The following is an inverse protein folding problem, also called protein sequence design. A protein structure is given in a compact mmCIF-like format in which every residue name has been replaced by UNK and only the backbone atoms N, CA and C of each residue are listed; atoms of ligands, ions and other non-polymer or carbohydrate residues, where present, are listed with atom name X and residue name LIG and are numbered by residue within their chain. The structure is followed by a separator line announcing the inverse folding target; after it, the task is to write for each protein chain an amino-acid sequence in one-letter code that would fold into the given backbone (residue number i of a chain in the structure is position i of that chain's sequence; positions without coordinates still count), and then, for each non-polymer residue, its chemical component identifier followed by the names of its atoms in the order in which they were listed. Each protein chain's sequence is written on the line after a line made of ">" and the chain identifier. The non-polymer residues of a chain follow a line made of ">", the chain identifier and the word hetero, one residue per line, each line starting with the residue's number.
data_IF_053999535249
#
_entry.id   IF_053999535249
#
_cell.length_a   1.000
_cell.length_b   1.000
_cell.length_c   1.000
_cell.angle_alpha   90.00
_cell.angle_beta   90.00
_cell.angle_gamma   90.00
#
_symmetry.space_group_name_H-M   'P 1'
#
loop_
_entity.id
_entity.type
_entity.pdbx_description
1 polymer ?
#
# COMPACT_ATOMS: atom_id res chain seq x y z
N UNK A 1 9.27 -31.49 -5.39
CA UNK A 1 8.86 -33.45 -6.04
C UNK A 1 8.04 -34.45 -5.56
N UNK A 2 7.40 -34.81 -5.93
CA UNK A 2 6.41 -35.68 -5.79
C UNK A 2 7.18 -37.00 -5.49
N UNK A 3 6.67 -37.84 -4.27
CA UNK A 3 7.47 -39.34 -3.74
C UNK A 3 6.02 -39.73 -2.95
N UNK A 4 5.71 -41.35 -3.31
CA UNK A 4 4.99 -42.33 -2.59
C UNK A 4 5.69 -42.47 -1.01
N UNK A 5 4.99 -42.17 0.17
CA UNK A 5 5.49 -42.42 1.27
C UNK A 5 4.99 -43.66 1.43
N UNK A 6 5.08 -44.61 2.78
CA UNK A 6 3.75 -45.78 3.25
C UNK A 6 2.69 -44.91 3.71
N UNK A 7 2.41 -43.49 3.89
CA UNK A 7 1.04 -43.06 4.31
C UNK A 7 0.77 -42.27 3.06
N UNK A 8 1.07 -42.69 1.68
CA UNK A 8 0.55 -42.07 0.52
C UNK A 8 1.61 -40.91 -0.17
N UNK A 9 0.98 -40.61 -1.55
CA UNK A 9 1.95 -39.69 -2.05
C UNK A 9 1.70 -38.46 -1.61
N UNK A 10 3.04 -37.90 -1.12
CA UNK A 10 3.17 -36.30 -1.13
C UNK A 10 3.97 -35.03 -1.87
N UNK A 11 3.73 -34.21 -1.79
CA UNK A 11 5.30 -33.05 -2.25
C UNK A 11 5.70 -32.91 -1.41
N UNK A 12 7.45 -33.04 -1.96
CA UNK A 12 8.41 -32.65 -1.12
C UNK A 12 9.31 -31.63 -1.63
N UNK A 13 9.25 -29.93 -0.64
CA UNK A 13 10.07 -28.75 -1.05
C UNK A 13 11.29 -28.83 -0.42
N UNK A 14 12.21 -28.70 -1.35
CA UNK A 14 13.70 -28.80 -0.91
C UNK A 14 13.97 -27.27 -1.52
N UNK A 15 13.84 -26.35 -0.30
CA UNK A 15 14.58 -24.75 -0.49
C UNK A 15 15.96 -24.74 -0.70
N UNK A 16 16.66 -23.74 -1.36
CA UNK A 16 17.99 -23.74 -1.56
C UNK A 16 18.80 -24.91 -1.29
N UNK A 17 18.40 -26.40 -2.17
CA UNK A 17 19.03 -27.49 -2.17
C UNK A 17 20.47 -27.54 -2.39
N UNK A 18 20.90 -27.01 -3.09
CA UNK A 18 22.37 -26.29 -3.30
C UNK A 18 22.85 -24.55 -2.89
N UNK A 19 23.95 -25.38 -1.73
CA UNK A 19 24.50 -24.00 -1.03
C UNK A 19 25.16 -23.15 -1.78
N UNK A 20 25.21 -22.07 -1.76
CA UNK A 20 25.74 -20.58 -2.37
C UNK A 20 27.43 -21.18 -2.76
N UNK A 21 28.11 -21.24 -3.35
CA UNK A 21 29.17 -21.10 -3.78
C UNK A 21 30.26 -20.34 -2.88
N UNK A 22 31.74 -20.81 -2.04
CA UNK A 22 32.36 -19.79 -1.25
C UNK A 22 33.11 -18.45 -2.02
N UNK A 23 33.11 -18.74 -3.34
CA UNK A 23 33.87 -17.81 -3.95
C UNK A 23 32.48 -17.04 -4.81
N UNK A 24 32.35 -15.57 -4.33
CA UNK A 24 32.00 -14.62 -5.45
C UNK A 24 32.30 -15.04 -6.91
N UNK A 25 31.19 -15.12 -7.17
CA UNK A 25 31.30 -15.27 -8.69
C UNK A 25 31.32 -14.00 -9.70
N UNK A 26 31.94 -13.68 -10.49
CA UNK A 26 31.71 -12.44 -11.15
C UNK A 26 30.90 -12.44 -12.13
N UNK A 27 30.18 -13.32 -12.48
CA UNK A 27 29.22 -13.25 -13.37
C UNK A 27 28.20 -14.25 -13.03
N UNK A 28 26.72 -13.94 -12.88
CA UNK A 28 25.40 -15.01 -12.31
C UNK A 28 24.85 -14.97 -13.40
N UNK A 29 24.40 -15.90 -14.09
CA UNK A 29 23.53 -16.81 -14.81
C UNK A 29 21.85 -15.65 -14.45
N UNK A 30 21.23 -14.83 -15.27
CA UNK A 30 20.30 -14.39 -15.11
C UNK A 30 20.16 -13.12 -13.87
N UNK A 31 21.21 -13.09 -13.35
CA UNK A 31 21.01 -11.51 -12.57
C UNK A 31 20.61 -10.22 -13.37
N UNK A 32 20.07 -9.82 -12.85
CA UNK A 32 19.13 -8.40 -12.75
C UNK A 32 19.87 -7.86 -12.34
N UNK A 33 20.88 -6.51 -13.31
CA UNK A 33 21.50 -5.36 -12.79
C UNK A 33 20.39 -4.29 -12.14
N UNK A 34 20.34 -3.55 -11.27
CA UNK A 34 19.43 -2.64 -11.42
C UNK A 34 20.30 -1.24 -11.88
N UNK A 35 19.62 -0.71 -12.84
CA UNK A 35 20.48 0.82 -12.87
C UNK A 35 20.68 1.53 -11.49
N UNK A 36 21.43 1.49 -11.43
CA UNK A 36 22.00 2.49 -10.24
C UNK A 36 21.52 3.89 -10.14
N UNK A 37 20.59 4.38 -9.39
CA UNK A 37 19.74 5.55 -9.53
C UNK A 37 20.64 6.79 -10.08
N UNK A 38 20.18 8.00 -9.99
CA UNK A 38 20.56 8.87 -11.20
C UNK A 38 21.61 9.66 -10.41
N UNK A 39 22.74 9.92 -10.58
CA UNK A 39 23.50 11.15 -9.51
C UNK A 39 23.17 12.44 -8.89
N UNK A 40 22.88 12.53 -8.01
CA UNK A 40 22.47 13.74 -7.39
C UNK A 40 23.11 14.34 -7.53
N UNK A 41 22.29 15.95 -8.27
CA UNK A 41 22.96 16.69 -9.30
C UNK A 41 24.12 17.70 -8.41
N UNK A 42 24.26 17.54 -7.39
CA UNK A 42 25.64 18.04 -6.47
C UNK A 42 26.69 17.15 -6.46
N UNK A 43 26.45 15.91 -6.51
CA UNK A 43 27.69 15.09 -6.53
C UNK A 43 28.86 15.22 -7.30
N UNK A 44 29.87 15.30 -7.13
CA UNK A 44 31.76 15.50 -7.50
C UNK A 44 31.72 14.27 -8.65
N UNK A 45 31.55 14.61 -10.21
CA UNK A 45 32.13 13.88 -11.19
C UNK A 45 33.35 13.03 -10.88
N UNK A 46 34.53 13.07 -10.13
CA UNK A 46 35.28 12.13 -9.83
C UNK A 46 35.18 11.45 -8.46
N UNK A 47 34.46 10.38 -8.33
CA UNK A 47 34.70 9.56 -7.55
C UNK A 47 35.59 8.46 -7.87
N UNK A 48 36.96 8.59 -7.88
CA UNK A 48 38.29 7.82 -7.97
C UNK A 48 38.01 6.63 -6.78
N UNK A 49 38.01 5.28 -6.97
CA UNK A 49 38.06 4.54 -5.99
C UNK A 49 39.61 4.53 -5.30
N UNK A 50 40.19 5.34 -5.26
CA UNK A 50 41.76 5.41 -5.07
C UNK A 50 41.33 6.31 -3.46
N UNK A 51 40.60 5.32 -2.73
CA UNK A 51 40.99 5.04 -1.05
C UNK A 51 41.19 6.36 -0.01
N UNK A 52 41.45 7.19 -0.26
CA UNK A 52 41.28 8.44 0.51
C UNK A 52 40.00 9.78 0.68
N UNK A 53 38.94 9.45 -0.55
CA UNK A 53 38.06 10.22 0.46
C UNK A 53 37.22 10.10 1.66
N UNK A 54 37.02 11.04 2.31
CA UNK A 54 36.35 11.00 3.55
C UNK A 54 34.42 10.58 3.11
N UNK A 55 34.13 10.93 1.91
CA UNK A 55 33.00 10.72 1.58
C UNK A 55 32.45 9.49 0.88
N UNK A 56 32.23 8.41 1.21
CA UNK A 56 32.07 7.03 0.93
C UNK A 56 29.93 7.19 -0.05
N UNK A 57 30.79 7.23 -1.21
CA UNK A 57 29.33 7.19 -1.89
C UNK A 57 28.56 5.89 -1.75
N UNK A 58 28.82 4.96 -0.83
CA UNK A 58 28.29 4.00 -0.69
C UNK A 58 27.57 3.82 0.45
N UNK A 59 26.87 5.07 1.40
CA UNK A 59 25.69 5.28 1.85
C UNK A 59 24.43 5.23 1.27
N UNK A 60 24.48 4.09 0.17
CA UNK A 60 23.09 3.50 -0.61
C UNK A 60 23.00 2.43 0.35
N UNK A 61 22.04 2.38 1.06
CA UNK A 61 21.05 1.82 2.10
C UNK A 61 20.55 0.84 1.30
N UNK A 62 20.99 -0.26 0.76
CA UNK A 62 20.45 -1.79 -0.32
C UNK A 62 19.35 -2.14 0.81
N UNK A 63 18.90 -1.35 1.92
CA UNK A 63 17.45 -1.51 2.21
C UNK A 63 16.64 -0.79 1.32
N UNK A 64 16.37 -0.55 0.70
CA UNK A 64 15.17 -0.55 -0.48
C UNK A 64 13.87 -1.30 0.21
N UNK A 65 13.78 -0.07 1.95
CA UNK A 65 12.55 -0.64 2.55
C UNK A 65 11.82 -0.86 1.69
N UNK A 66 10.57 -1.74 2.18
CA UNK A 66 9.70 -2.40 1.58
C UNK A 66 8.59 -1.07 1.25
N UNK A 67 8.83 0.39 1.80
CA UNK A 67 7.83 1.58 1.85
C UNK A 67 8.35 2.11 0.30
N UNK A 68 9.35 1.90 -0.43
CA UNK A 68 9.68 2.87 -1.54
C UNK A 68 8.76 2.23 -2.54
N UNK A 69 7.84 1.09 -2.85
CA UNK A 69 7.05 0.90 -4.20
C UNK A 69 5.76 1.55 -3.20
N UNK A 70 5.80 2.63 -2.38
CA UNK A 70 4.78 3.68 -2.66
C UNK A 70 5.81 5.05 -2.87
N UNK A 71 6.42 5.04 -3.06
CA UNK A 71 7.65 6.72 -4.12
C UNK A 71 5.97 7.22 -5.02
N UNK A 72 5.38 6.51 -5.39
CA UNK A 72 4.46 7.11 -6.69
C UNK A 72 3.45 8.04 -5.91
N UNK A 73 3.52 7.98 -4.77
CA UNK A 73 2.13 8.35 -4.08
C UNK A 73 2.55 9.75 -3.13
N UNK A 74 3.77 9.58 -3.44
CA UNK A 74 5.04 10.76 -2.32
C UNK A 74 4.16 12.59 -2.23
N UNK A 75 3.56 12.42 -3.80
CA UNK A 75 3.33 13.35 -4.32
C UNK A 75 2.23 14.06 -3.75
N UNK A 76 1.21 12.87 -2.73
CA UNK A 76 -0.05 13.11 -2.70
C UNK A 76 0.27 14.14 -1.25
N UNK A 77 1.18 13.97 -0.55
CA UNK A 77 1.25 14.32 0.76
C UNK A 77 1.15 16.29 0.65
N UNK A 78 1.61 16.63 -0.48
CA UNK A 78 1.50 17.54 -0.46
C UNK A 78 0.32 18.98 -1.03
N UNK A 79 -0.98 18.30 -0.99
CA UNK A 79 -1.71 18.87 -1.32
C UNK A 79 -2.53 18.94 -0.12
N UNK A 80 -2.64 19.07 1.42
CA UNK A 80 -3.09 19.08 2.47
C UNK A 80 -2.64 20.06 2.89
N UNK A 81 -2.24 21.62 2.34
CA UNK A 81 -1.99 22.95 2.54
C UNK A 81 -3.15 23.74 1.80
N UNK A 82 -4.28 22.92 0.94
CA UNK A 82 -4.86 23.68 -0.25
C UNK A 82 -6.56 24.03 0.19
N UNK A 83 -7.04 23.09 0.93
CA UNK A 83 -8.41 22.60 0.81
C UNK A 83 -9.00 23.89 2.06
N UNK A 84 -9.33 25.03 0.85
CA UNK A 84 -10.48 25.78 2.03
C UNK A 84 -12.13 24.86 2.04
N UNK A 85 -12.40 24.83 2.55
CA UNK A 85 -13.51 23.82 3.32
C UNK A 85 -14.94 24.62 3.18
N UNK A 86 -15.38 24.50 1.64
CA UNK A 86 -17.00 25.09 1.20
C UNK A 86 -17.77 24.23 1.95
N UNK A 87 -18.81 24.67 2.72
CA UNK A 87 -19.66 24.35 3.53
C UNK A 87 -21.05 23.12 3.06
N UNK A 88 -21.11 23.23 1.70
CA UNK A 88 -22.58 22.56 1.20
C UNK A 88 -21.79 21.41 0.08
N UNK A 89 -22.86 20.48 0.10
CA UNK A 89 -22.63 19.26 -0.35
C UNK A 89 -22.26 18.38 -0.77
N UNK A 90 -22.59 17.05 -0.71
CA UNK A 90 -21.94 15.88 -0.95
C UNK A 90 -20.25 15.29 -1.66
N UNK A 91 -19.21 16.34 -1.60
CA UNK A 91 -18.47 16.07 -1.99
C UNK A 91 -16.89 15.59 -1.03
N UNK A 92 -16.37 14.68 -1.27
CA UNK A 92 -15.22 13.88 -0.70
C UNK A 92 -14.24 14.86 -1.22
N UNK A 93 -13.12 15.71 -0.03
CA UNK A 93 -12.10 16.11 0.09
C UNK A 93 -10.73 15.36 -1.00
N UNK A 94 -10.25 16.05 -2.20
CA UNK A 94 -9.50 15.61 -3.16
C UNK A 94 -8.28 14.55 -2.54
N UNK A 95 -7.27 14.47 -3.76
CA UNK A 95 -6.55 13.09 -3.79
C UNK A 95 -5.90 12.93 -2.88
N UNK A 96 -5.92 13.64 -1.83
CA UNK A 96 -4.71 13.12 -0.40
C UNK A 96 -5.23 12.11 0.65
N UNK A 97 -3.72 11.91 0.91
CA UNK A 97 -4.05 10.33 1.67
C UNK A 97 -4.61 10.57 2.92
N UNK A 98 -5.16 9.26 3.47
CA UNK A 98 -6.01 9.05 4.65
C UNK A 98 -5.72 7.87 5.45
N UNK A 99 -5.52 8.65 6.72
CA UNK A 99 -4.89 7.64 7.51
C UNK A 99 -6.17 7.49 8.66
N UNK A 100 -6.74 5.73 8.78
CA UNK A 100 -7.68 5.48 9.45
C UNK A 100 -7.46 4.28 10.24
N UNK A 101 -8.14 4.35 11.58
CA UNK A 101 -7.41 2.61 12.57
C UNK A 101 -8.69 1.96 12.08
N UNK A 102 -8.50 0.87 11.96
CA UNK A 102 -9.77 0.10 11.96
C UNK A 102 -9.43 -1.14 13.06
N UNK A 103 -10.15 -1.74 12.90
CA UNK A 103 -10.60 -2.89 14.07
C UNK A 103 -10.97 -4.20 13.43
N UNK A 104 -10.59 -4.96 13.44
CA UNK A 104 -11.40 -6.29 13.10
C UNK A 104 -12.29 -6.92 14.83
N UNK A 105 -13.54 -6.80 14.41
CA UNK A 105 -14.47 -7.25 15.48
C UNK A 105 -15.08 -8.61 14.93
N UNK A 106 -14.50 -9.82 14.08
CA UNK A 106 -14.61 -10.50 13.65
C UNK A 106 -14.23 -11.84 14.26
N UNK A 107 -14.89 -13.06 14.27
CA UNK A 107 -13.94 -14.69 14.74
C UNK A 107 -12.86 -14.66 13.97
N UNK A 108 -12.70 -14.46 12.83
CA UNK A 108 -11.71 -14.95 11.94
C UNK A 108 -10.97 -13.80 11.47
N UNK A 109 -9.60 -14.11 10.88
CA UNK A 109 -8.84 -13.58 10.72
C UNK A 109 -9.31 -12.64 8.83
N UNK A 110 -8.88 -11.47 8.72
CA UNK A 110 -9.63 -10.53 7.60
C UNK A 110 -8.28 -10.19 6.96
N UNK A 111 -8.06 -10.84 5.55
CA UNK A 111 -7.18 -9.80 4.24
C UNK A 111 -7.80 -9.23 3.54
N UNK A 112 -7.30 -8.02 3.68
CA UNK A 112 -7.82 -6.96 2.31
C UNK A 112 -6.09 -6.71 1.25
N UNK A 113 -6.81 -6.55 -0.14
CA UNK A 113 -5.47 -6.38 -0.88
C UNK A 113 -5.08 -5.04 -1.32
N UNK A 114 -4.29 -4.45 -2.00
CA UNK A 114 -3.98 -2.88 -2.28
C UNK A 114 -5.32 -2.32 -3.18
N UNK A 115 -5.36 -3.51 -4.17
CA UNK A 115 -6.73 -2.81 -5.09
C UNK A 115 -7.99 -2.86 -4.74
N UNK A 116 -8.39 -3.51 -3.65
CA UNK A 116 -9.83 -3.78 -3.55
C UNK A 116 -10.04 -2.26 -2.62
N UNK A 117 -11.82 -1.86 -3.28
CA UNK A 117 -12.39 -1.10 -2.25
C UNK A 117 -12.40 -1.09 -0.95
N UNK A 118 -12.20 0.24 0.15
CA UNK A 118 -11.83 -0.57 1.33
C UNK A 118 -13.38 -0.57 2.14
N UNK A 119 -14.16 0.45 1.23
CA UNK A 119 -15.43 1.04 2.02
C UNK A 119 -16.52 -0.86 1.75
N UNK A 120 -16.21 -1.66 0.87
CA UNK A 120 -16.70 -3.07 0.36
C UNK A 120 -16.10 -4.29 1.44
N UNK A 121 -15.30 -3.75 2.10
CA UNK A 121 -14.71 -5.13 3.02
C UNK A 121 -15.42 -5.53 3.84
N UNK A 122 -14.74 -6.71 4.49
CA UNK A 122 -15.53 -7.78 5.60
C UNK A 122 -16.24 -6.89 6.02
N UNK A 123 -17.52 -6.92 5.97
CA UNK A 123 -18.22 -6.12 7.41
C UNK A 123 -17.46 -6.11 9.03
N UNK A 124 -16.97 -6.79 8.90
CA UNK A 124 -16.75 -7.42 10.99
C UNK A 124 -15.34 -6.38 10.98
N UNK A 125 -14.70 -5.81 9.85
CA UNK A 125 -14.08 -4.39 9.69
C UNK A 125 -14.33 -3.39 10.11
N UNK A 126 -14.42 -2.53 11.38
CA UNK A 126 -15.44 -1.37 11.94
C UNK A 126 -13.83 -0.33 11.83
N UNK A 127 -14.58 1.01 11.27
CA UNK A 127 -13.79 2.02 11.71
C UNK A 127 -13.83 2.25 13.55
N UNK A 128 -12.54 2.98 14.30
CA UNK A 128 -12.41 3.57 15.51
C UNK A 128 -11.74 4.47 15.41
N UNK A 129 -11.02 5.15 14.34
CA UNK A 129 -10.69 6.76 14.53
C UNK A 129 -10.34 7.47 13.00
N UNK A 130 -10.68 8.60 12.81
CA UNK A 130 -10.10 8.88 11.40
C UNK A 130 -9.32 9.92 11.75
N UNK A 131 -7.53 9.42 11.59
CA UNK A 131 -6.40 10.71 11.84
C UNK A 131 -6.71 11.84 10.51
N UNK A 132 -6.32 11.33 9.80
CA UNK A 132 -6.06 12.37 8.76
C UNK A 132 -7.46 12.39 7.41
N UNK A 133 -8.17 13.09 7.05
CA UNK A 133 -8.16 14.83 7.84
C UNK A 133 -8.67 14.51 8.96
N UNK A 134 -7.96 15.54 10.10
CA UNK A 134 -8.22 15.87 11.43
C UNK A 134 -9.94 16.27 11.52
N UNK A 135 -10.83 15.81 12.14
CA UNK A 135 -12.13 16.59 12.61
C UNK A 135 -12.95 15.57 11.74
N UNK A 136 -13.09 14.46 10.91
CA UNK A 136 -14.02 13.77 10.48
C UNK A 136 -14.52 13.09 11.27
N UNK A 137 -16.07 13.32 11.59
CA UNK A 137 -16.86 11.90 12.49
C UNK A 137 -16.87 11.10 12.03
N UNK A 138 -16.81 10.14 12.81
CA UNK A 138 -16.50 8.59 12.80
C UNK A 138 -17.84 7.89 12.69
N UNK A 139 -18.77 7.71 11.29
CA UNK A 139 -20.14 7.44 11.72
C UNK A 139 -20.78 6.66 12.65
N UNK A 140 -21.87 6.65 13.25
CA UNK A 140 -22.38 6.18 14.24
C UNK A 140 -22.08 4.74 14.08
N UNK A 141 -22.48 4.00 13.12
CA UNK A 141 -22.59 2.78 12.52
C UNK A 141 -21.17 1.79 13.00
N UNK A 142 -20.03 2.54 12.94
CA UNK A 142 -19.08 2.22 12.46
C UNK A 142 -18.18 1.22 11.28
N UNK A 143 -19.13 1.10 10.50
CA UNK A 143 -19.21 0.51 8.97
C UNK A 143 -18.50 1.18 8.12
N UNK A 144 -17.57 0.70 7.25
CA UNK A 144 -16.93 1.09 6.61
C UNK A 144 -17.34 1.70 5.42
N UNK A 145 -18.84 0.77 4.68
CA UNK A 145 -19.41 1.31 3.56
C UNK A 145 -19.92 2.58 3.73
N UNK A 146 -20.24 3.51 4.94
CA UNK A 146 -21.16 4.19 5.13
C UNK A 146 -19.55 5.39 5.57
N UNK A 147 -18.52 5.31 5.57
CA UNK A 147 -17.19 6.03 6.16
C UNK A 147 -16.89 6.78 4.85
N UNK A 148 -16.94 7.75 4.97
CA UNK A 148 -17.23 8.53 3.63
C UNK A 148 -15.22 8.99 2.85
N UNK A 149 -14.32 8.90 4.95
CA UNK A 149 -12.99 8.30 4.51
C UNK A 149 -12.66 7.07 3.96
N UNK A 150 -13.10 6.02 3.98
CA UNK A 150 -13.10 4.32 2.90
C UNK A 150 -13.63 4.38 1.84
N UNK A 151 -14.80 5.00 1.26
CA UNK A 151 -15.53 5.41 0.44
C UNK A 151 -14.82 5.83 -1.03
N UNK A 152 -14.54 5.14 -2.10
CA UNK A 152 -14.01 5.92 -3.06
C UNK A 152 -12.39 5.62 -3.33
N UNK A 153 -11.29 5.02 -2.09
CA UNK A 153 -10.91 4.87 -1.62
C UNK A 153 -10.33 2.95 -1.54
N UNK A 154 -8.64 3.19 -1.90
CA UNK A 154 -7.67 1.77 -1.62
C UNK A 154 -7.06 2.13 -0.56
N UNK A 155 -6.24 0.55 -0.20
CA UNK A 155 -5.09 0.68 0.70
C UNK A 155 -3.80 1.12 -0.34
N UNK A 156 -3.17 1.87 0.42
CA UNK A 156 -1.71 2.28 0.15
C UNK A 156 -0.65 1.18 0.37
N UNK A 157 -0.89 0.75 -0.48
CA UNK A 157 0.87 -0.60 0.16
C UNK A 157 1.30 -0.74 -1.82
N UNK A 158 1.68 -1.87 -1.46
CA UNK A 158 2.60 -1.92 -2.60
C UNK A 158 1.82 -2.80 -3.47
N UNK A 159 1.75 -2.98 -5.04
CA UNK A 159 0.55 -3.58 -5.41
C UNK A 159 1.03 -5.39 -5.70
N UNK A 160 -0.13 -5.70 -5.85
CA UNK A 160 -0.35 -7.21 -5.36
C UNK A 160 0.11 -7.51 -3.88
N UNK A 161 0.10 -6.74 -3.28
CA UNK A 161 0.53 -7.13 -1.52
C UNK A 161 -1.05 -6.96 -0.67
N UNK A 162 -1.27 -7.21 0.30
CA UNK A 162 -2.41 -7.12 1.28
C UNK A 162 -2.28 -6.90 2.95
N UNK A 163 -3.04 -6.36 3.47
CA UNK A 163 -2.68 -6.42 4.92
C UNK A 163 -3.61 -7.18 5.84
N UNK A 164 -3.42 -8.08 6.27
CA UNK A 164 -3.87 -8.94 7.54
C UNK A 164 -4.49 -8.83 8.70
N UNK A 165 -5.63 -8.74 9.38
CA UNK A 165 -6.06 -8.27 10.57
C UNK A 165 -6.39 -9.50 11.61
N UNK A 166 -5.67 -9.90 12.52
CA UNK A 166 -6.38 -10.41 13.58
C UNK A 166 -7.47 -10.33 14.30
N UNK A 167 -8.32 -11.43 14.31
CA UNK A 167 -9.17 -10.99 15.51
C UNK A 167 -9.11 -10.29 16.39
N UNK A 168 -9.74 -9.60 16.87
CA UNK A 168 -9.80 -8.16 18.10
C UNK A 168 -8.37 -7.35 17.49
N UNK A 169 -7.71 -7.41 16.14
CA UNK A 169 -6.23 -6.69 16.42
C UNK A 169 -6.95 -5.36 15.88
N UNK A 170 -6.61 -4.09 16.46
CA UNK A 170 -6.86 -2.68 15.77
C UNK A 170 -5.25 -2.16 15.27
N UNK A 171 -5.58 -1.71 13.66
CA UNK A 171 -4.40 -1.42 12.85
C UNK A 171 -4.67 -0.13 12.54
N UNK A 172 -3.06 0.54 12.23
CA UNK A 172 -3.47 2.10 11.44
C UNK A 172 -3.36 1.45 10.00
N UNK A 173 -4.52 1.90 9.00
CA UNK A 173 -4.07 2.00 7.64
C UNK A 173 -4.32 3.09 6.78
N UNK A 174 -3.15 3.32 5.78
CA UNK A 174 -3.03 4.65 4.91
C UNK A 174 -4.27 3.80 4.04
N UNK A 175 -5.11 5.06 3.67
CA UNK A 175 -5.69 5.16 2.15
C UNK A 175 -5.43 6.21 1.25
N UNK A 176 -5.98 5.82 -0.40
CA UNK A 176 -5.75 6.53 -1.52
C UNK A 176 -6.37 6.34 -2.12
N UNK A 177 -7.37 7.65 -2.85
CA UNK A 177 -8.30 7.43 -3.97
C UNK A 177 -8.07 6.54 -5.16
N UNK A 178 -9.18 6.22 -5.37
CA UNK A 178 -8.93 5.29 -6.37
C UNK A 178 -9.21 6.31 -7.90
N UNK A 179 -8.25 6.12 -8.78
CA UNK A 179 -8.08 6.86 -9.75
C UNK A 179 -8.67 6.00 -10.93
N UNK A 180 -8.58 6.66 -12.19
CA UNK A 180 -8.86 6.19 -13.88
C UNK A 180 -10.83 6.84 -14.23
N UNK A 181 -11.65 6.06 -14.41
CA UNK A 181 -12.95 6.67 -15.01
C UNK A 181 -13.45 7.35 -13.67
N UNK A 182 -13.62 6.98 -12.34
CA UNK A 182 -13.82 7.80 -11.47
C UNK A 182 -13.51 9.39 -11.25
N UNK A 183 -11.97 9.30 -11.74
CA UNK A 183 -11.82 10.98 -11.50
C UNK A 183 -12.20 11.11 -13.30
N UNK A 184 -13.40 12.19 -12.91
CA UNK A 184 -13.67 12.93 -13.74
C UNK A 184 -12.83 13.91 -14.75
N UNK A 185 -11.98 13.63 -15.42
CA UNK A 185 -10.96 15.15 -16.62
C UNK A 185 -10.43 15.31 -15.79
N UNK A 186 -9.59 15.19 -15.01
CA UNK A 186 -8.71 16.17 -14.32
C UNK A 186 -9.24 17.14 -12.96
N UNK A 187 -10.53 16.96 -12.98
CA UNK A 187 -11.31 17.52 -11.52
C UNK A 187 -11.10 16.77 -10.59
N UNK A 188 -11.10 17.30 -8.98
CA UNK A 188 -10.80 16.69 -7.70
C UNK A 188 -12.43 16.34 -7.16
N UNK A 189 -13.07 15.52 -8.26
CA UNK A 189 -14.23 15.17 -8.24
C UNK A 189 -14.36 14.09 -8.32
N UNK A 190 -14.70 12.56 -7.77
CA UNK A 190 -15.09 11.01 -7.48
C UNK A 190 -16.15 11.25 -7.87
N UNK A 191 -16.46 10.49 -9.18
CA UNK A 191 -17.80 9.37 -9.56
C UNK A 191 -17.87 8.42 -9.21
N UNK A 192 -18.33 8.15 -7.43
CA UNK A 192 -18.18 6.60 -7.14
C UNK A 192 -18.84 6.03 -7.70
N UNK A 193 -20.44 6.08 -8.84
CA UNK A 193 -20.95 5.07 -9.29
C UNK A 193 -20.25 4.21 -10.01
N UNK A 194 -19.20 4.87 -10.43
CA UNK A 194 -18.24 3.67 -11.77
C UNK A 194 -17.33 2.54 -11.15
N UNK A 195 -17.55 3.18 -9.44
CA UNK A 195 -17.06 1.79 -8.64
C UNK A 195 -17.54 0.76 -8.80
N UNK A 196 -17.20 -0.40 -9.81
CA UNK A 196 -18.17 -1.37 -9.34
C UNK A 196 -17.63 -2.01 -8.24
N UNK A 197 -18.91 -2.73 -7.52
CA UNK A 197 -18.96 -3.20 -6.42
C UNK A 197 -19.95 -2.71 -5.11
N UNK A 198 -20.53 -1.33 -5.32
CA UNK A 198 -20.96 -1.18 -4.84
C UNK A 198 -22.04 -1.93 -4.48
N UNK A 199 -22.62 -2.84 -3.32
CA UNK A 199 -23.07 -3.42 -3.18
C UNK A 199 -25.22 -3.08 -3.60
N UNK A 200 -25.17 -3.34 -5.06
CA UNK A 200 -26.50 -2.95 -5.38
C UNK A 200 -27.59 -3.89 -4.48
N UNK A 201 -28.15 -3.15 -3.73
CA UNK A 201 -29.69 -3.46 -3.36
C UNK A 201 -29.13 -3.08 -1.49
N UNK A 202 -28.48 -2.81 -0.85
CA UNK A 202 -28.91 -2.56 0.94
C UNK A 202 -28.93 -0.93 0.90
N UNK A 203 -29.24 0.31 -0.17
CA UNK A 203 -30.12 1.28 -0.10
C UNK A 203 -31.48 0.88 -0.49
N UNK A 204 -32.28 0.67 0.19
CA UNK A 204 -34.00 1.37 0.42
C UNK A 204 -34.05 2.23 1.48
#
# INVERSE_FOLDING_TARGET
>A
MEATFPDGTKLVTIDDPIPGAPEEHEVYPGKVEHPRPPRKPDSPVDCDDSGNSSVSCDEYDDTVSRYDAIHFNVHLDGDTQGVSLQRDATTLPGPGKTKIKVKNESDRPIQVASHYHFAEVNPGLKVVSIEVPAGRAVPHDRSLWNCDAAKGRRLNIAAGTAVRFEPGDECCVELVQIQGDVTAGGSNTSDLTKIRGLREGIVR
#
